data_IF_873872974083
#
_entry.id   IF_873872974083
#
_cell.length_a   1.000
_cell.length_b   1.000
_cell.length_c   1.000
_cell.angle_alpha   90.00
_cell.angle_beta   90.00
_cell.angle_gamma   90.00
#
_symmetry.space_group_name_H-M   'P 1'
#
loop_
_entity.id
_entity.type
_entity.pdbx_description
1 polymer ?
#
# COMPACT_ATOMS: atom_id res chain seq x y z
N UNK A 1 12.13 -18.09 12.06
CA UNK A 1 11.10 -18.52 12.46
C UNK A 1 10.12 -17.21 12.60
N UNK A 2 10.25 -16.53 13.20
CA UNK A 2 9.30 -15.36 13.53
C UNK A 2 9.03 -14.63 13.00
N UNK A 3 10.31 -13.65 12.26
CA UNK A 3 10.43 -12.73 11.70
C UNK A 3 9.69 -13.22 10.19
N UNK A 4 9.72 -14.41 10.10
CA UNK A 4 9.09 -14.39 8.96
C UNK A 4 7.77 -14.21 8.29
N UNK A 5 6.95 -15.33 10.02
CA UNK A 5 5.62 -15.05 10.36
C UNK A 5 5.63 -13.57 10.29
N UNK A 6 6.00 -12.83 10.67
CA UNK A 6 6.09 -10.98 10.39
C UNK A 6 5.67 -10.44 9.20
N UNK A 7 6.90 -11.20 8.60
CA UNK A 7 6.76 -10.92 7.71
C UNK A 7 5.46 -10.75 6.46
N UNK A 8 5.26 -11.96 6.38
CA UNK A 8 3.57 -12.56 6.20
C UNK A 8 2.46 -11.74 6.14
N UNK A 9 2.97 -11.17 7.92
CA UNK A 9 1.29 -10.47 8.27
C UNK A 9 1.80 -9.41 7.91
N UNK A 10 2.89 -8.72 7.64
CA UNK A 10 3.33 -7.18 7.14
C UNK A 10 2.81 -7.13 5.56
N UNK A 11 2.88 -8.02 5.19
CA UNK A 11 2.80 -8.17 3.33
C UNK A 11 1.03 -8.22 3.45
N UNK A 12 0.53 -9.01 4.11
CA UNK A 12 -0.89 -9.64 4.18
C UNK A 12 -1.84 -8.00 3.99
N UNK A 13 -0.92 -7.52 5.23
CA UNK A 13 -1.46 -5.90 5.73
C UNK A 13 -1.36 -4.74 4.46
N UNK A 14 0.17 -4.44 4.28
CA UNK A 14 0.70 -3.46 3.60
C UNK A 14 0.69 -3.59 2.36
N UNK A 15 0.78 -4.81 1.65
CA UNK A 15 0.88 -5.60 0.53
C UNK A 15 -0.65 -4.93 -0.21
N UNK A 16 -1.74 -5.81 0.80
CA UNK A 16 -3.18 -5.13 0.52
C UNK A 16 -3.55 -4.18 0.27
N UNK A 17 -3.00 -2.87 1.15
CA UNK A 17 -3.17 -1.53 1.18
C UNK A 17 -2.34 -0.87 -0.04
N UNK A 18 -1.20 -1.29 -0.51
CA UNK A 18 -0.43 -0.92 -1.48
C UNK A 18 -0.78 -1.53 -2.93
N UNK A 19 -1.39 -2.27 -3.37
CA UNK A 19 -2.19 -2.65 -4.18
C UNK A 19 -3.97 -2.36 -4.30
N UNK A 20 -4.51 -2.37 -3.58
CA UNK A 20 -5.77 -1.37 -3.56
C UNK A 20 -4.96 -0.01 -3.89
N UNK A 21 -4.27 0.94 -3.41
CA UNK A 21 -4.01 2.16 -3.91
C UNK A 21 -3.30 2.28 -5.03
N UNK A 22 -2.57 1.45 -5.36
CA UNK A 22 -2.21 1.17 -7.36
C UNK A 22 -2.81 0.94 -8.04
N UNK A 23 -3.95 -0.01 -7.91
CA UNK A 23 -4.43 -1.11 -9.03
C UNK A 23 -6.03 0.01 -9.08
N UNK A 24 -6.40 0.06 -7.87
CA UNK A 24 -7.90 0.68 -7.60
C UNK A 24 -7.90 2.04 -6.65
N UNK A 25 -7.05 3.23 -7.46
CA UNK A 25 -7.13 4.70 -6.64
C UNK A 25 -8.27 5.23 -6.80
N UNK A 26 -9.20 4.72 -7.88
CA UNK A 26 -10.65 5.85 -7.89
C UNK A 26 -11.27 4.82 -6.33
N UNK A 27 -11.33 3.32 -6.24
CA UNK A 27 -12.37 2.63 -5.68
C UNK A 27 -12.07 3.23 -4.11
N UNK A 28 -10.89 3.49 -3.87
CA UNK A 28 -10.44 4.65 -2.46
C UNK A 28 -10.32 5.59 -2.49
N UNK A 29 -11.07 5.92 -3.35
CA UNK A 29 -11.19 7.10 -3.64
C UNK A 29 -12.59 7.72 -3.41
N UNK A 30 -13.65 6.71 -3.60
CA UNK A 30 -15.21 6.51 -3.51
C UNK A 30 -15.54 6.25 -2.19
N UNK A 31 -14.67 5.54 -1.50
CA UNK A 31 -14.65 4.96 -0.27
C UNK A 31 -14.89 6.05 1.01
N UNK A 32 -13.71 6.85 0.80
CA UNK A 32 -13.77 8.41 1.35
C UNK A 32 -14.70 8.95 1.49
N UNK A 33 -15.43 9.63 1.94
CA UNK A 33 -16.39 10.81 2.24
C UNK A 33 -15.78 12.12 1.56
N UNK A 34 -14.78 11.66 0.86
CA UNK A 34 -14.46 13.49 -0.25
C UNK A 34 -14.62 12.77 -2.11
N UNK A 35 -15.73 11.67 -2.26
CA UNK A 35 -16.21 11.60 -3.18
C UNK A 35 -16.15 12.34 -3.86
N UNK A 36 -17.42 12.90 -3.99
CA UNK A 36 -18.12 14.28 -4.94
C UNK A 36 -17.32 15.44 -5.26
N UNK A 37 -16.38 15.91 -4.39
CA UNK A 37 -15.43 17.05 -4.77
C UNK A 37 -14.22 16.83 -5.15
N UNK A 38 -13.30 15.60 -4.86
CA UNK A 38 -12.42 15.04 -5.03
C UNK A 38 -12.08 14.05 -5.97
N UNK A 39 -12.48 13.17 -6.52
CA UNK A 39 -12.88 12.21 -7.61
C UNK A 39 -11.95 13.02 -9.18
N UNK A 40 -12.57 14.44 -9.07
CA UNK A 40 -11.94 14.91 -10.50
C UNK A 40 -10.51 15.20 -9.93
N UNK A 41 -9.50 15.70 -9.00
CA UNK A 41 -8.35 16.36 -9.16
C UNK A 41 -7.27 15.06 -9.22
N UNK A 42 -6.79 15.05 -10.61
CA UNK A 42 -5.78 14.28 -10.65
C UNK A 42 -4.21 14.53 -9.91
N UNK A 43 -3.87 15.31 -9.06
CA UNK A 43 -3.30 15.35 -7.87
C UNK A 43 -3.55 13.81 -7.03
N UNK A 44 -4.77 13.96 -6.70
CA UNK A 44 -4.88 12.91 -5.64
C UNK A 44 -4.65 11.74 -6.32
N UNK A 45 -4.96 11.37 -7.18
CA UNK A 45 -4.91 9.98 -7.96
C UNK A 45 -3.55 9.86 -7.87
N UNK A 46 -2.66 10.97 -8.36
CA UNK A 46 -1.15 10.87 -8.07
C UNK A 46 -0.55 10.13 -6.55
N UNK A 47 -1.14 10.98 -6.00
CA UNK A 47 -0.85 11.18 -4.54
C UNK A 47 -1.08 9.81 -3.94
N UNK A 48 -2.14 9.25 -4.13
CA UNK A 48 -2.77 7.54 -3.92
C UNK A 48 -1.63 6.60 -4.65
N UNK A 49 -1.16 7.14 -5.81
CA UNK A 49 -0.60 5.94 -6.62
C UNK A 49 1.37 6.24 -5.39
N UNK A 50 1.26 6.99 -5.49
CA UNK A 50 2.61 7.85 -4.75
C UNK A 50 2.98 6.91 -3.12
N UNK A 51 1.54 7.04 -2.09
CA UNK A 51 1.18 6.54 -0.89
C UNK A 51 1.62 5.09 -1.47
N UNK A 52 0.75 4.33 -2.20
CA UNK A 52 0.86 2.93 -2.78
C UNK A 52 2.33 2.74 -2.97
N UNK A 53 3.11 2.98 -3.47
CA UNK A 53 4.37 2.97 -3.71
C UNK A 53 5.31 2.68 -2.82
N UNK A 54 4.91 3.76 -2.04
CA UNK A 54 5.91 3.55 -0.38
C UNK A 54 5.86 2.32 0.79
N UNK A 55 4.24 2.22 0.62
CA UNK A 55 3.81 0.59 1.14
C UNK A 55 4.79 -0.38 1.01
N UNK A 56 4.89 -0.33 -1.18
CA UNK A 56 5.67 -1.64 -1.49
C UNK A 56 6.89 -1.46 -0.88
N UNK A 57 7.63 -0.32 -1.09
CA UNK A 57 8.98 -0.07 -0.39
C UNK A 57 9.12 -0.57 0.90
N UNK A 58 7.67 -0.34 1.89
CA UNK A 58 8.06 -0.74 3.24
C UNK A 58 8.11 -2.53 2.81
N UNK A 59 7.36 -3.28 1.94
CA UNK A 59 6.63 -4.86 2.02
C UNK A 59 8.65 -5.50 2.03
N UNK A 60 9.14 -4.59 0.60
CA UNK A 60 9.94 -5.40 0.29
C UNK A 60 11.12 -4.83 1.21
N UNK A 61 11.51 -4.07 1.94
CA UNK A 61 12.37 -3.93 2.77
C UNK A 61 12.02 -4.93 4.08
N UNK A 62 11.09 -5.22 4.73
CA UNK A 62 10.49 -6.13 5.62
C UNK A 62 11.30 -7.17 5.18
N UNK A 63 10.99 -7.44 4.05
CA UNK A 63 11.24 -9.15 3.58
C UNK A 63 12.85 -9.35 3.10
N UNK A 64 13.45 -8.07 2.63
CA UNK A 64 15.11 -8.29 2.55
C UNK A 64 15.59 -8.34 4.07
N UNK A 65 15.13 -7.85 5.12
CA UNK A 65 15.17 -8.21 6.71
C UNK A 65 15.32 -9.11 6.65
N UNK A 66 14.07 -10.19 6.65
CA UNK A 66 13.56 -11.42 6.93
C UNK A 66 14.19 -12.46 6.59
N UNK A 67 14.58 -12.03 5.24
CA UNK A 67 15.85 -13.18 4.51
C UNK A 67 16.99 -13.12 5.22
N UNK A 68 17.90 -12.01 5.50
CA UNK A 68 19.08 -11.59 6.04
C UNK A 68 19.18 -12.48 7.33
N UNK A 69 17.67 -12.20 8.02
CA UNK A 69 17.87 -12.71 9.20
C UNK A 69 17.26 -13.92 9.73
N UNK A 70 17.27 -15.03 8.57
CA UNK A 70 17.29 -15.98 8.51
C UNK A 70 18.11 -17.33 8.76
#
# INVERSE_FOLDING_TARGET
MEMFVIAIIFTLIFGTFSYMLLKHPEGVLKVSSFSDKFSEKPFLKKFLKFMGWWFFLLVIGVWIISIISL
#
